data_IF_717759108428
#
_entry.id   IF_717759108428
#
_cell.length_a   1.000
_cell.length_b   1.000
_cell.length_c   1.000
_cell.angle_alpha   90.00
_cell.angle_beta   90.00
_cell.angle_gamma   90.00
#
_symmetry.space_group_name_H-M   'P 1'
#
loop_
_entity.id
_entity.type
_entity.pdbx_description
1 polymer ?
#
# COMPACT_ATOMS: atom_id res chain seq x y z
N UNK A 1 -10.40 34.11 4.66
CA UNK A 1 -8.93 33.99 4.72
C UNK A 1 -9.23 33.11 3.33
N UNK A 2 -8.14 34.16 2.46
CA UNK A 2 -7.79 33.07 1.01
C UNK A 2 -6.93 31.89 1.41
N UNK A 3 -7.31 30.77 0.58
CA UNK A 3 -6.18 30.07 1.06
C UNK A 3 -5.64 29.57 -0.99
N UNK A 4 -4.65 29.65 -0.78
CA UNK A 4 -3.80 29.41 -2.43
C UNK A 4 -3.62 27.62 -2.12
N UNK A 5 -4.32 26.71 -3.24
CA UNK A 5 -4.35 25.38 -3.31
C UNK A 5 -5.08 24.83 -2.85
N UNK A 6 -6.58 25.61 -2.08
CA UNK A 6 -7.24 24.15 -1.20
C UNK A 6 -7.57 23.40 -1.86
N UNK A 7 -7.84 23.52 -3.63
CA UNK A 7 -8.68 22.10 -4.14
C UNK A 7 -7.45 20.92 -4.50
N UNK A 8 -6.48 21.18 -4.08
CA UNK A 8 -5.12 20.00 -4.01
C UNK A 8 -4.48 20.17 -3.03
N UNK A 9 -4.66 19.94 -2.24
CA UNK A 9 -3.94 20.03 -0.42
C UNK A 9 -2.22 19.52 -0.64
N UNK A 10 -2.72 18.23 -0.95
CA UNK A 10 -1.18 17.54 -1.27
C UNK A 10 0.05 18.33 -2.33
N UNK A 11 -0.85 18.69 -3.40
CA UNK A 11 0.23 19.76 -4.36
C UNK A 11 0.73 21.24 -3.62
N UNK A 12 -0.46 21.84 -3.18
CA UNK A 12 -0.28 22.65 -2.46
C UNK A 12 0.95 22.68 -1.59
N UNK A 13 0.96 21.60 -0.57
CA UNK A 13 2.19 21.50 0.46
C UNK A 13 2.94 21.23 -0.04
N UNK A 14 3.47 20.30 -1.14
CA UNK A 14 4.43 20.23 -2.04
C UNK A 14 5.30 21.78 -2.57
N UNK A 15 4.73 22.58 -3.10
CA UNK A 15 4.53 23.61 -3.46
C UNK A 15 5.47 24.38 -2.45
N UNK A 16 4.83 24.56 -1.35
CA UNK A 16 5.26 25.02 -0.07
C UNK A 16 6.25 24.88 0.39
N UNK A 17 6.83 23.21 0.52
CA UNK A 17 8.11 22.59 0.88
C UNK A 17 9.23 23.33 0.07
N UNK A 18 8.97 23.38 -1.19
CA UNK A 18 9.63 23.64 -2.51
C UNK A 18 10.44 25.07 -2.61
N UNK A 19 9.27 25.99 -2.04
CA UNK A 19 9.61 27.44 -1.50
C UNK A 19 9.83 27.47 -0.72
N UNK A 20 10.09 26.91 0.51
CA UNK A 20 10.80 27.54 1.99
C UNK A 20 12.15 26.44 1.66
N UNK A 21 12.10 25.51 0.96
CA UNK A 21 13.80 24.76 1.05
C UNK A 21 14.65 25.97 -0.19
N UNK A 22 13.84 26.66 -1.20
CA UNK A 22 14.80 27.69 -1.89
C UNK A 22 14.94 28.95 -0.78
N UNK A 23 13.89 29.50 -0.30
CA UNK A 23 13.45 30.60 0.52
C UNK A 23 14.64 30.75 1.43
N UNK A 24 14.65 29.34 2.15
CA UNK A 24 15.83 29.23 3.29
C UNK A 24 17.40 29.12 2.77
N UNK A 25 17.62 28.56 1.73
CA UNK A 25 19.07 28.66 1.05
C UNK A 25 19.45 29.93 0.87
N UNK A 26 18.62 31.20 0.10
CA UNK A 26 18.40 32.31 -0.08
C UNK A 26 18.44 33.10 1.00
N UNK A 27 18.23 33.23 1.73
CA UNK A 27 18.05 33.55 3.23
C UNK A 27 19.29 33.35 3.92
N UNK A 28 19.73 32.25 4.20
CA UNK A 28 21.33 31.75 5.07
C UNK A 28 22.40 31.95 4.03
N UNK A 29 22.73 30.88 3.72
CA UNK A 29 23.81 30.42 3.05
C UNK A 29 24.16 31.86 1.59
N UNK A 30 23.32 32.41 1.23
CA UNK A 30 23.23 33.32 0.48
C UNK A 30 23.25 34.87 0.59
N UNK A 31 22.12 34.85 1.85
CA UNK A 31 21.69 35.95 2.30
C UNK A 31 21.26 37.24 1.00
N UNK A 32 20.56 36.27 0.02
CA UNK A 32 20.25 37.40 -1.00
C UNK A 32 18.77 37.65 -0.27
N UNK A 33 17.54 37.25 0.60
CA UNK A 33 16.38 37.72 0.95
C UNK A 33 16.50 37.63 2.34
N UNK A 34 16.23 39.44 2.62
CA UNK A 34 16.48 39.86 4.14
C UNK A 34 14.82 39.03 4.98
N UNK A 35 14.03 39.00 4.13
CA UNK A 35 12.62 38.31 5.02
C UNK A 35 11.75 36.88 3.81
N UNK A 36 11.65 35.85 4.64
CA UNK A 36 11.18 34.72 3.88
C UNK A 36 9.91 35.01 3.79
N UNK A 37 9.06 34.74 2.44
CA UNK A 37 7.54 35.07 2.36
C UNK A 37 7.17 33.94 2.70
N UNK A 38 7.52 32.62 3.02
CA UNK A 38 6.81 31.40 3.13
C UNK A 38 6.19 31.58 4.82
N UNK A 39 7.01 32.52 5.69
CA UNK A 39 6.73 32.57 7.22
C UNK A 39 4.90 32.93 7.24
N UNK A 40 4.63 31.65 8.09
CA UNK A 40 3.15 32.52 8.81
C UNK A 40 2.58 31.54 7.80
N UNK A 41 2.99 30.78 6.53
CA UNK A 41 1.87 29.90 5.59
C UNK A 41 1.62 28.95 6.48
N UNK A 42 1.12 28.19 6.69
CA UNK A 42 0.23 26.97 7.32
C UNK A 42 0.38 25.72 6.12
N UNK A 43 0.60 24.54 6.65
CA UNK A 43 0.52 23.69 5.72
C UNK A 43 -0.98 22.81 5.52
N UNK A 44 -1.64 22.76 4.68
CA UNK A 44 -2.64 21.92 4.75
C UNK A 44 -3.19 20.51 5.68
N UNK A 45 -4.22 20.38 5.86
CA UNK A 45 -4.01 19.01 6.61
C UNK A 45 -3.55 17.66 5.93
N UNK A 46 -2.96 16.90 6.24
CA UNK A 46 -2.33 15.88 5.52
C UNK A 46 -3.94 14.89 5.12
N UNK A 47 -4.09 14.14 4.07
CA UNK A 47 -6.10 13.49 4.03
C UNK A 47 -5.16 12.26 4.79
N UNK A 48 -6.24 11.20 4.55
CA UNK A 48 -6.27 9.47 5.38
C UNK A 48 -5.38 9.02 4.51
N UNK A 49 -5.06 9.51 3.09
CA UNK A 49 -3.77 8.70 2.55
C UNK A 49 -4.58 8.03 1.41
N UNK A 50 -3.85 6.87 0.87
CA UNK A 50 -4.32 6.13 -0.14
C UNK A 50 -4.79 4.79 0.54
N UNK A 51 -6.38 4.73 0.74
CA UNK A 51 -7.04 3.47 1.01
C UNK A 51 -6.80 2.13 0.32
N UNK A 52 -6.78 1.05 1.37
CA UNK A 52 -6.87 -0.31 0.53
C UNK A 52 -8.10 -0.60 0.10
N UNK A 53 -7.82 -1.70 -0.95
CA UNK A 53 -8.61 -1.95 -2.22
C UNK A 53 -9.55 -2.61 -1.06
N UNK A 54 -10.80 -3.09 -1.34
CA UNK A 54 -12.37 -3.77 -0.21
C UNK A 54 -12.03 -5.24 -1.29
N UNK A 55 -12.22 -6.16 -0.53
CA UNK A 55 -12.35 -7.22 -0.79
C UNK A 55 -13.21 -7.53 -2.26
N UNK A 56 -14.46 -6.73 -2.74
CA UNK A 56 -14.71 -6.77 -3.72
C UNK A 56 -13.95 -6.33 -5.02
N UNK A 57 -13.05 -5.24 -4.49
CA UNK A 57 -11.99 -4.60 -5.72
C UNK A 57 -11.15 -5.73 -6.26
N UNK A 58 -10.82 -6.36 -5.53
CA UNK A 58 -9.91 -7.32 -4.68
C UNK A 58 -10.17 -8.57 -6.46
N UNK A 59 -11.63 -8.82 -4.99
CA UNK A 59 -12.10 -9.83 -6.33
C UNK A 59 -12.57 -10.00 -7.20
N UNK A 60 -12.69 -8.68 -8.21
CA UNK A 60 -12.94 -8.28 -9.21
C UNK A 60 -11.58 -8.38 -9.84
N UNK A 61 -10.67 -7.74 -9.55
CA UNK A 61 -9.13 -8.00 -10.26
C UNK A 61 -8.64 -9.30 -10.12
N UNK A 62 -8.89 -10.42 -9.09
CA UNK A 62 -8.63 -11.54 -9.66
C UNK A 62 -9.27 -12.29 -10.85
N UNK A 63 -10.16 -11.62 -10.62
CA UNK A 63 -11.17 -12.48 -11.78
C UNK A 63 -11.15 -11.94 -13.37
N UNK A 64 -11.10 -11.07 -13.39
CA UNK A 64 -11.28 -9.96 -14.69
C UNK A 64 -10.12 -9.34 -15.27
N UNK A 65 -8.82 -9.23 -13.95
CA UNK A 65 -7.54 -8.62 -14.55
C UNK A 65 -7.04 -9.54 -15.56
N UNK A 66 -6.29 -9.86 -16.87
CA UNK A 66 -5.31 -10.32 -17.67
C UNK A 66 -4.10 -9.91 -17.83
N UNK A 67 -3.28 -11.05 -18.64
CA UNK A 67 -1.80 -10.49 -18.62
C UNK A 67 -0.87 -9.69 -18.28
N UNK A 68 -0.49 -8.65 -18.42
CA UNK A 68 0.71 -7.63 -17.48
C UNK A 68 0.14 -7.23 -16.31
N UNK A 69 -1.26 -6.44 -17.00
CA UNK A 69 -2.03 -6.19 -15.91
C UNK A 69 -2.53 -6.58 -14.68
N UNK A 70 -2.66 -8.09 -14.88
CA UNK A 70 -2.89 -9.21 -14.28
C UNK A 70 -1.57 -9.24 -13.07
N UNK A 71 -0.54 -9.32 -13.54
CA UNK A 71 0.54 -9.66 -13.48
C UNK A 71 1.42 -8.34 -12.57
N UNK A 72 0.99 -7.28 -13.00
CA UNK A 72 1.60 -6.13 -12.11
C UNK A 72 0.42 -5.65 -10.95
N UNK A 73 -0.67 -6.07 -10.68
CA UNK A 73 -1.52 -5.95 -9.66
C UNK A 73 -0.99 -7.73 -8.81
N UNK A 74 -0.78 -8.80 -9.47
CA UNK A 74 -0.30 -9.81 -8.11
C UNK A 74 0.94 -9.29 -7.58
N UNK A 75 1.82 -9.19 -8.00
CA UNK A 75 2.81 -8.44 -7.56
C UNK A 75 3.37 -7.41 -6.60
N UNK A 76 2.12 -6.13 -7.24
CA UNK A 76 1.95 -5.30 -6.29
C UNK A 76 1.16 -5.27 -4.89
N UNK A 77 0.26 -6.44 -5.14
CA UNK A 77 -0.92 -7.28 -3.79
C UNK A 77 0.22 -8.18 -2.59
N UNK A 78 0.98 -8.58 -3.26
CA UNK A 78 1.61 -9.82 -2.59
C UNK A 78 3.20 -9.28 -2.00
N UNK A 79 3.61 -8.08 -2.77
CA UNK A 79 5.39 -7.77 -2.36
C UNK A 79 5.02 -6.46 -1.61
N UNK A 80 3.90 -5.98 -1.82
CA UNK A 80 3.77 -4.42 -1.05
C UNK A 80 4.43 -3.28 -1.90
N UNK A 81 5.23 -3.43 -2.68
CA UNK A 81 6.12 -2.43 -3.71
C UNK A 81 5.27 -1.83 -4.18
N UNK A 82 5.96 -0.50 -4.12
CA UNK A 82 5.80 0.72 -5.04
C UNK A 82 5.56 0.03 -6.86
N UNK A 83 4.73 0.77 -7.21
CA UNK A 83 4.62 0.47 -8.84
C UNK A 83 5.95 0.75 -9.59
N UNK A 84 6.24 2.08 -9.16
CA UNK A 84 8.10 2.15 -9.65
C UNK A 84 8.71 1.11 -9.58
N UNK A 85 8.81 0.05 -8.33
CA UNK A 85 9.42 -0.52 -7.89
C UNK A 85 9.22 -2.13 -8.36
N UNK A 86 7.43 -2.27 -8.79
CA UNK A 86 7.34 -3.59 -9.55
C UNK A 86 7.48 -3.85 -10.77
N UNK A 87 7.31 -2.68 -11.94
CA UNK A 87 8.18 -2.08 -12.87
C UNK A 87 9.68 -3.45 -13.29
N UNK A 88 10.25 -2.58 -12.12
CA UNK A 88 11.47 -3.03 -12.19
C UNK A 88 12.24 -4.99 -12.04
N UNK A 89 11.56 -5.16 -11.24
CA UNK A 89 11.20 -6.52 -9.91
C UNK A 89 11.86 -7.60 -11.37
N UNK A 90 12.80 -8.59 -11.37
CA UNK A 90 12.35 -9.45 -12.10
C UNK A 90 13.33 -10.65 -11.38
N UNK A 91 13.55 -11.35 -12.60
CA UNK A 91 14.52 -13.27 -11.77
C UNK A 91 15.55 -12.63 -11.13
N UNK A 92 16.52 -11.74 -11.58
CA UNK A 92 18.05 -11.93 -11.17
C UNK A 92 17.53 -10.99 -9.46
N UNK A 93 16.74 -10.62 -9.29
CA UNK A 93 16.01 -9.79 -7.50
C UNK A 93 15.76 -11.25 -6.80
N UNK A 94 15.58 -12.31 -6.90
CA UNK A 94 14.91 -13.38 -6.14
C UNK A 94 16.58 -13.93 -5.10
N UNK A 95 16.30 -13.84 -3.71
CA UNK A 95 17.01 -14.10 -3.42
C UNK A 95 16.82 -15.17 -2.04
N UNK A 96 16.93 -16.45 -1.95
CA UNK A 96 16.93 -17.20 -1.18
C UNK A 96 15.31 -17.41 -0.34
N UNK A 97 14.74 -17.13 -2.18
CA UNK A 97 12.93 -17.59 -2.06
C UNK A 97 12.16 -16.56 -1.37
N UNK A 98 13.13 -15.06 -1.50
CA UNK A 98 12.42 -13.67 -1.24
C UNK A 98 12.99 -12.98 -2.62
N UNK A 99 12.45 -11.69 -2.55
CA UNK A 99 13.12 -10.68 -3.12
C UNK A 99 14.11 -9.59 -2.55
N UNK A 100 15.02 -9.10 -3.12
CA UNK A 100 16.02 -8.19 -2.52
C UNK A 100 16.06 -7.26 -3.78
N UNK A 101 15.14 -6.21 -3.93
CA UNK A 101 15.42 -5.22 -4.86
C UNK A 101 15.45 -3.71 -4.10
N UNK A 102 16.35 -2.96 -4.17
CA UNK A 102 16.23 -1.19 -4.00
C UNK A 102 15.24 -0.30 -4.18
N UNK A 103 14.36 0.04 -3.15
CA UNK A 103 13.71 0.93 -3.40
C UNK A 103 13.93 1.92 -4.23
N UNK A 104 13.43 2.47 -5.35
CA UNK A 104 14.01 3.92 -6.46
C UNK A 104 13.81 4.83 -5.30
N UNK A 105 12.87 5.92 -4.60
CA UNK A 105 12.38 6.36 -3.59
C UNK A 105 13.36 6.63 -2.47
N UNK A 106 13.57 5.43 -1.69
CA UNK A 106 14.53 5.39 -0.01
C UNK A 106 15.38 4.65 -0.62
N UNK A 107 15.81 4.13 -1.39
CA UNK A 107 17.11 3.50 -1.17
C UNK A 107 16.96 1.81 -0.01
N UNK A 108 15.93 1.79 -0.03
CA UNK A 108 15.71 0.23 1.18
C UNK A 108 15.65 -0.62 0.63
N UNK A 109 16.53 -1.59 0.83
CA UNK A 109 16.38 -3.02 0.15
C UNK A 109 15.74 -3.89 1.25
N UNK A 110 14.49 -3.98 0.51
CA UNK A 110 13.66 -4.89 1.45
C UNK A 110 14.12 -5.75 1.20
N UNK A 111 13.98 -7.43 2.00
CA UNK A 111 13.95 -8.84 1.84
C UNK A 111 12.30 -9.47 1.83
N UNK A 112 12.06 -9.43 0.41
CA UNK A 112 10.45 -9.41 0.47
C UNK A 112 10.02 -11.38 0.21
N UNK A 113 9.76 -11.59 1.27
CA UNK A 113 8.88 -13.01 1.00
C UNK A 113 8.26 -13.34 0.01
N UNK A 114 8.65 -14.61 -1.15
CA UNK A 114 7.52 -14.81 -2.18
C UNK A 114 6.73 -15.75 -1.55
N UNK A 115 5.82 -15.31 -1.73
CA UNK A 115 4.29 -16.21 -0.82
C UNK A 115 4.01 -17.26 -1.79
N UNK A 116 3.22 -18.16 -0.94
CA UNK A 116 2.46 -19.22 -1.98
C UNK A 116 2.10 -19.17 -3.10
N UNK A 117 1.07 -18.10 -3.13
CA UNK A 117 0.15 -17.58 -4.06
C UNK A 117 0.75 -16.82 -5.29
N UNK A 118 1.95 -15.83 -4.88
CA UNK A 118 2.66 -15.31 -6.04
C UNK A 118 3.91 -16.53 -6.25
N UNK A 119 4.56 -17.21 -6.19
CA UNK A 119 5.00 -18.42 -6.11
C UNK A 119 4.12 -19.41 -7.17
N UNK A 120 3.09 -19.39 -6.96
CA UNK A 120 2.10 -20.21 -7.87
C UNK A 120 1.75 -19.52 -9.16
N UNK A 121 1.49 -18.05 -9.61
CA UNK A 121 1.42 -17.46 -10.47
C UNK A 121 2.30 -17.37 -11.10
N UNK A 122 3.96 -16.70 -10.62
CA UNK A 122 5.42 -17.36 -11.21
C UNK A 122 5.98 -18.33 -11.91
N UNK A 123 5.33 -19.45 -11.40
CA UNK A 123 5.15 -20.72 -11.95
C UNK A 123 5.02 -20.90 -13.39
N UNK A 124 4.44 -20.11 -14.31
CA UNK A 124 3.05 -20.18 -15.04
C UNK A 124 3.94 -18.98 -16.08
N UNK A 125 5.19 -18.27 -15.49
CA UNK A 125 5.61 -17.24 -16.39
C UNK A 125 6.78 -17.79 -17.31
N UNK A 126 7.13 -16.95 -18.12
CA UNK A 126 8.46 -17.09 -18.87
C UNK A 126 9.91 -16.73 -17.81
N UNK A 127 10.84 -17.74 -17.75
CA UNK A 127 12.09 -17.26 -17.54
C UNK A 127 12.42 -16.73 -18.65
N UNK A 128 13.10 -14.92 -18.16
CA UNK A 128 14.10 -14.26 -19.63
C UNK A 128 14.69 -13.10 -18.12
N UNK A 129 15.91 -12.18 -18.72
CA UNK A 129 16.56 -11.65 -18.06
C UNK A 129 15.89 -10.61 -18.23
N UNK A 130 15.81 -9.50 -17.25
CA UNK A 130 14.97 -8.31 -16.82
C UNK A 130 13.98 -8.29 -15.76
N UNK A 131 13.08 -7.65 -16.22
CA UNK A 131 11.89 -7.55 -15.38
C UNK A 131 10.42 -8.13 -15.33
N UNK A 132 9.65 -8.65 -14.43
CA UNK A 132 8.59 -9.45 -15.01
C UNK A 132 7.50 -8.70 -16.05
N UNK A 133 7.51 -7.53 -16.47
CA UNK A 133 6.46 -6.87 -16.96
C UNK A 133 7.06 -6.47 -18.11
N UNK A 134 6.31 -7.03 -19.38
CA UNK A 134 6.77 -6.81 -20.74
C UNK A 134 5.63 -6.16 -21.30
N UNK A 135 6.20 -4.51 -22.35
CA UNK A 135 4.87 -4.82 -23.17
C UNK A 135 5.03 -5.60 -24.70
N UNK A 136 4.12 -5.71 -25.41
CA UNK A 136 4.47 -6.71 -26.67
C UNK A 136 5.35 -6.40 -27.45
N UNK A 137 6.31 -4.66 -27.87
CA UNK A 137 7.35 -4.79 -28.49
C UNK A 137 8.93 -5.13 -27.85
N UNK A 138 8.41 -5.71 -26.90
CA UNK A 138 9.49 -6.29 -25.99
C UNK A 138 9.91 -5.19 -24.62
N UNK A 139 9.88 -4.23 -24.61
CA UNK A 139 10.30 -3.15 -23.79
C UNK A 139 9.28 -3.24 -22.44
N UNK A 140 10.53 -3.14 -21.44
CA UNK A 140 9.94 -3.08 -20.19
C UNK A 140 8.55 -1.92 -20.03
N UNK A 141 8.01 -2.22 -18.87
CA UNK A 141 6.74 -1.39 -18.50
C UNK A 141 7.20 -0.32 -17.85
N UNK A 142 6.87 0.94 -18.04
CA UNK A 142 7.18 2.16 -17.54
C UNK A 142 5.72 2.26 -16.08
N UNK A 143 6.49 3.22 -15.06
CA UNK A 143 5.23 3.11 -13.89
C UNK A 143 4.16 4.00 -14.46
N UNK A 144 4.44 5.57 -15.18
CA UNK A 144 3.47 6.10 -16.13
C UNK A 144 2.45 5.08 -17.29
N UNK A 145 3.34 4.01 -17.82
CA UNK A 145 1.87 3.09 -18.97
C UNK A 145 1.51 2.25 -17.80
N UNK A 146 2.08 1.80 -16.64
CA UNK A 146 1.18 0.66 -15.78
C UNK A 146 0.27 1.76 -14.56
N UNK A 147 0.15 3.19 -14.76
CA UNK A 147 -1.04 3.79 -14.50
C UNK A 147 -2.23 4.30 -15.59
N UNK A 148 -1.88 4.44 -16.89
CA UNK A 148 -2.17 4.44 -17.84
C UNK A 148 -3.38 3.04 -17.87
N UNK A 149 -2.60 1.99 -17.90
CA UNK A 149 -3.46 0.65 -17.93
C UNK A 149 -4.63 0.48 -16.86
N UNK A 150 -3.87 0.96 -15.93
CA UNK A 150 -4.60 0.56 -14.60
C UNK A 150 -6.02 1.51 -15.02
N UNK A 151 -5.98 2.88 -15.17
CA UNK A 151 -6.95 3.90 -15.38
C UNK A 151 -8.09 3.51 -16.56
N UNK A 152 -7.48 2.71 -17.92
CA UNK A 152 -8.25 1.89 -19.04
C UNK A 152 -8.95 0.88 -18.76
N UNK A 153 -8.36 0.03 -17.35
CA UNK A 153 -9.30 -0.88 -16.62
C UNK A 153 -10.30 -0.73 -15.77
N UNK A 154 -9.85 0.61 -15.07
CA UNK A 154 -10.98 1.40 -14.50
C UNK A 154 -12.50 1.69 -15.39
N UNK A 155 -11.74 1.95 -16.70
CA UNK A 155 -13.13 3.03 -17.61
C UNK A 155 -14.61 2.12 -17.70
N UNK A 156 -15.37 2.56 -16.93
CA UNK A 156 -16.95 1.76 -17.19
C UNK A 156 -16.95 0.75 -16.36
N UNK A 157 -15.89 0.87 -15.46
CA UNK A 157 -15.84 -0.15 -14.12
C UNK A 157 -16.18 0.40 -12.61
N UNK A 158 -17.38 0.36 -12.61
CA UNK A 158 -17.92 0.67 -11.01
C UNK A 158 -17.09 0.77 -10.04
N UNK A 159 -16.92 -1.11 -9.63
CA UNK A 159 -16.32 -1.45 -8.68
C UNK A 159 -14.98 -0.72 -8.09
N UNK A 160 -14.30 -1.22 -9.25
CA UNK A 160 -12.84 -1.03 -8.90
C UNK A 160 -12.94 0.82 -9.27
N UNK A 161 -13.56 1.77 -9.42
CA UNK A 161 -13.24 3.30 -10.27
C UNK A 161 -12.48 4.25 -9.68
N UNK A 162 -11.75 3.89 -8.31
CA UNK A 162 -11.60 4.87 -7.46
C UNK A 162 -10.20 3.92 -6.93
N UNK A 163 -10.16 2.76 -7.42
CA UNK A 163 -8.97 1.98 -6.74
C UNK A 163 -7.49 2.65 -7.48
N UNK A 164 -6.26 2.58 -6.63
CA UNK A 164 -4.68 2.98 -6.61
C UNK A 164 -3.85 1.96 -6.33
N UNK A 165 -2.47 1.94 -7.52
CA UNK A 165 -1.84 1.12 -7.15
C UNK A 165 -1.08 1.21 -6.12
N UNK A 166 -0.98 2.52 -5.00
CA UNK A 166 -0.64 2.34 -3.38
C UNK A 166 -1.69 1.81 -2.44
N UNK A 167 -2.84 1.88 -3.18
CA UNK A 167 -3.67 0.85 -2.55
C UNK A 167 -3.40 -0.47 -1.85
N UNK A 168 -2.61 -1.45 -2.56
CA UNK A 168 -2.11 -2.60 -2.79
C UNK A 168 -0.99 -2.29 -2.02
N UNK A 169 -0.32 -1.65 -1.53
CA UNK A 169 0.22 -1.76 -0.31
C UNK A 169 -0.38 -1.68 1.03
N UNK A 170 -1.09 -1.08 0.96
CA UNK A 170 -1.60 -1.12 2.01
C UNK A 170 -2.73 -2.90 2.56
N UNK A 171 -3.15 -3.03 1.48
CA UNK A 171 -3.85 -4.63 1.10
C UNK A 171 -2.39 -5.90 1.58
N UNK A 172 -0.95 -5.80 1.48
CA UNK A 172 0.11 -5.97 1.63
C UNK A 172 0.40 -6.35 3.13
N UNK A 173 0.15 -4.89 3.61
CA UNK A 173 0.58 -4.81 5.15
C UNK A 173 -0.90 -5.55 5.84
N UNK A 174 -1.54 -4.85 5.50
CA UNK A 174 -3.13 -5.47 6.18
C UNK A 174 -3.02 -6.88 6.45
N UNK A 175 -2.98 -7.71 5.32
CA UNK A 175 -2.69 -9.28 4.89
C UNK A 175 -1.22 -9.94 6.40
N UNK A 176 -0.49 -9.30 5.86
CA UNK A 176 0.45 -9.83 6.95
C UNK A 176 0.35 -9.39 7.87
N UNK A 177 -0.19 -8.16 8.53
CA UNK A 177 -0.91 -8.25 9.86
C UNK A 177 -1.57 -9.01 10.32
N UNK A 178 -2.87 -9.63 9.47
CA UNK A 178 -3.82 -10.44 9.79
C UNK A 178 -3.50 -11.44 9.92
N UNK A 179 -2.53 -12.64 9.10
CA UNK A 179 -1.86 -13.31 9.52
C UNK A 179 -0.44 -13.39 11.10
N UNK A 180 -0.75 -12.58 11.65
CA UNK A 180 0.07 -12.27 12.79
C UNK A 180 1.44 -11.62 12.54
N UNK A 181 1.87 -11.52 11.89
CA UNK A 181 2.91 -10.81 11.76
C UNK A 181 3.08 -9.63 12.62
N UNK A 182 4.65 -9.33 13.30
CA UNK A 182 4.79 -7.73 14.11
C UNK A 182 4.88 -6.93 13.10
N UNK A 183 5.14 -5.83 13.20
CA UNK A 183 5.31 -4.50 12.47
C UNK A 183 6.93 -4.42 12.33
N UNK A 184 7.90 -4.68 12.91
CA UNK A 184 9.40 -4.84 12.78
C UNK A 184 9.09 -5.78 11.35
N UNK A 185 8.48 -7.46 11.43
CA UNK A 185 8.98 -8.20 10.37
C UNK A 185 8.20 -7.51 9.04
N UNK A 186 7.34 -6.63 9.31
CA UNK A 186 6.16 -6.60 7.91
C UNK A 186 7.13 -4.64 7.39
N UNK A 187 7.97 -4.11 8.17
CA UNK A 187 8.70 -2.87 7.88
C UNK A 187 10.10 -3.47 6.93
N UNK A 188 10.37 -4.50 7.50
CA UNK A 188 11.34 -5.48 6.69
C UNK A 188 10.64 -6.05 5.52
N UNK A 189 10.05 -6.62 5.60
CA UNK A 189 9.22 -7.51 3.98
C UNK A 189 9.16 -6.74 3.49
N UNK A 190 8.11 -5.60 3.47
CA UNK A 190 7.74 -4.43 2.73
C UNK A 190 8.70 -3.06 2.27
N UNK A 191 9.58 -2.96 2.96
CA UNK A 191 10.48 -1.56 3.00
C UNK A 191 9.81 -0.98 3.43
N UNK A 192 9.28 -0.25 4.29
CA UNK A 192 7.84 0.49 4.61
C UNK A 192 8.33 1.16 6.28
N UNK A 193 8.24 2.46 6.10
CA UNK A 193 8.54 3.07 7.85
C UNK A 193 7.64 2.23 8.66
N UNK A 194 8.03 2.97 10.07
CA UNK A 194 7.53 2.02 10.62
C UNK A 194 5.72 2.56 11.33
N UNK A 195 5.84 3.88 10.89
CA UNK A 195 4.36 4.83 10.95
C UNK A 195 3.11 4.44 10.28
N UNK A 196 4.14 4.08 8.93
CA UNK A 196 3.27 3.98 7.50
C UNK A 196 2.70 2.45 8.08
N UNK A 197 3.52 1.50 8.07
CA UNK A 197 3.23 0.12 8.48
C UNK A 197 1.95 0.15 9.54
N UNK A 198 2.28 0.80 10.97
CA UNK A 198 0.98 1.34 11.74
C UNK A 198 -0.65 1.71 11.30
N UNK A 199 0.10 2.88 10.03
CA UNK A 199 -1.41 3.40 10.13
C UNK A 199 -1.62 2.39 8.96
N UNK A 200 -1.29 1.59 8.22
CA UNK A 200 -2.39 0.50 7.11
C UNK A 200 -2.76 -0.45 8.21
N UNK A 201 -1.85 -1.09 9.73
CA UNK A 201 -2.23 -1.58 10.64
C UNK A 201 -3.43 -1.35 10.92
N UNK A 202 -3.95 -1.12 11.29
CA UNK A 202 -4.85 0.47 11.63
C UNK A 202 -6.49 -0.08 11.10
N UNK A 203 -6.10 -0.44 9.61
CA UNK A 203 -7.44 -0.74 8.97
C UNK A 203 -7.82 -2.35 9.13
N UNK A 204 -6.64 -2.68 9.29
CA UNK A 204 -6.88 -4.59 9.62
C UNK A 204 -7.71 -4.66 11.42
N UNK A 205 -6.76 -3.83 12.01
CA UNK A 205 -6.66 -4.12 14.14
C UNK A 205 -8.71 -3.22 13.92
N UNK A 206 -8.79 -2.46 12.97
CA UNK A 206 -10.29 -1.96 13.44
C UNK A 206 -11.55 -3.19 12.94
N UNK A 207 -11.18 -4.01 11.87
CA UNK A 207 -12.19 -5.03 11.60
C UNK A 207 -11.91 -6.18 12.47
N UNK A 208 -10.44 -6.26 12.88
CA UNK A 208 -10.60 -7.37 14.02
C UNK A 208 -10.92 -6.95 15.38
N UNK A 209 -10.86 -6.18 15.82
CA UNK A 209 -11.18 -5.22 17.31
C UNK A 209 -12.47 -5.48 17.25
N UNK A 210 -13.24 -4.87 16.07
CA UNK A 210 -14.97 -4.91 15.96
C UNK A 210 -15.46 -6.43 15.86
N UNK A 211 -14.65 -7.26 15.60
CA UNK A 211 -15.49 -9.24 15.31
C UNK A 211 -15.01 -9.60 16.59
N UNK A 212 -13.90 -9.20 17.45
CA UNK A 212 -13.36 -9.76 18.20
C UNK A 212 -14.51 -9.27 19.76
N UNK A 213 -14.79 -8.25 19.55
CA UNK A 213 -16.13 -7.72 20.49
C UNK A 213 -16.99 -8.96 20.24
N UNK A 214 -17.32 -9.29 18.73
CA UNK A 214 -18.92 -10.16 18.61
C UNK A 214 -18.67 -11.45 18.77
N UNK A 215 -17.28 -11.82 19.13
CA UNK A 215 -16.50 -13.43 19.51
C UNK A 215 -16.97 -13.21 21.01
N UNK A 216 -16.69 -12.61 21.81
CA UNK A 216 -16.26 -12.11 23.41
C UNK A 216 -17.64 -12.03 24.01
N UNK A 217 -18.42 -11.41 23.12
CA UNK A 217 -19.88 -11.18 23.48
C UNK A 217 -20.77 -13.06 22.85
N UNK A 218 -20.49 -13.34 22.22
CA UNK A 218 -21.05 -15.16 21.75
C UNK A 218 -20.95 -16.24 23.03
N UNK A 219 -19.50 -16.01 23.54
CA UNK A 219 -18.72 -16.35 24.81
C UNK A 219 -19.47 -16.10 25.82
N UNK A 220 -19.40 -15.07 25.86
CA UNK A 220 -20.06 -14.74 27.30
C UNK A 220 -21.63 -15.04 27.47
N UNK A 221 -22.48 -14.85 26.57
CA UNK A 221 -23.89 -15.57 26.37
C UNK A 221 -24.10 -17.04 26.41
N UNK A 222 -23.01 -17.90 25.80
CA UNK A 222 -22.67 -19.20 25.87
C UNK A 222 -22.32 -19.76 27.18
N UNK A 223 -21.46 -19.17 28.03
CA UNK A 223 -21.26 -19.13 29.35
C UNK A 223 -22.13 -18.37 30.55
N UNK A 224 -23.17 -17.67 29.79
CA UNK A 224 -24.97 -17.44 31.01
C UNK A 224 -25.61 -18.49 30.64
N UNK A 225 -25.77 -19.07 29.49
CA UNK A 225 -26.96 -20.25 29.55
C UNK A 225 -26.29 -21.59 29.82
N UNK A 226 -25.07 -21.63 29.70
CA UNK A 226 -24.27 -22.83 30.53
C UNK A 226 -24.49 -22.81 31.20
N UNK A 227 -24.49 -21.73 32.74
CA UNK A 227 -24.69 -21.53 33.82
C UNK A 227 -26.02 -21.66 34.17
N UNK A 228 -27.00 -21.18 34.04
CA UNK A 228 -28.64 -21.29 33.98
C UNK A 228 -29.15 -22.63 33.89
N UNK A 229 -28.57 -23.85 32.92
CA UNK A 229 -28.55 -24.79 32.82
C UNK A 229 -28.64 -25.53 33.62
N UNK A 230 -27.29 -25.17 34.59
CA UNK A 230 -26.70 -26.33 36.06
C UNK A 230 -27.69 -25.46 37.14
N UNK A 231 -28.10 -25.03 37.07
CA UNK A 231 -28.69 -24.13 38.48
C UNK A 231 -30.31 -24.74 38.05
N UNK A 232 -30.57 -25.14 37.45
CA UNK A 232 -32.40 -25.49 36.75
C UNK A 232 -32.51 -26.95 37.05
N UNK A 233 -31.43 -27.93 37.32
CA UNK A 233 -30.86 -29.31 37.38
C UNK A 233 -30.97 -29.57 38.93
N UNK A 234 -32.07 -29.19 39.79
CA UNK A 234 -32.21 -29.91 41.18
C UNK A 234 -33.66 -29.15 41.91
N UNK A 235 -34.23 -30.29 41.33
CA UNK A 235 -36.01 -30.90 41.97
C UNK A 235 -36.26 -32.02 41.52
#
# INVERSE_FOLDING_TARGET
>A
MEKIGATTPGAANNLLDALRAMCRWASGPRELLGRDPTQGVAHFQQGEGHKPWTPDQLAFADKNFTGMLHRAYVLARYTGQRISDVVRLGWNDIDEGGFSLPQKKTGVRPWCPIFPELESEMAKWEKRPGPFLYQDNGKPFTTNLMWKWLNDARTGQPVIEDVVWHGLRANAVIRLRQDGFSAPQICDAVGMSPQMVERYSRYADRKMGGQAILIDLKKRKQNETVKQLKTGKLK
#
